data_IF_736175887491
#
_entry.id   IF_736175887491
#
_cell.length_a   1.000
_cell.length_b   1.000
_cell.length_c   1.000
_cell.angle_alpha   90.00
_cell.angle_beta   90.00
_cell.angle_gamma   90.00
#
_symmetry.space_group_name_H-M   'P 1'
#
loop_
_entity.id
_entity.type
_entity.pdbx_description
1 polymer ?
#
# COMPACT_ATOMS: atom_id res chain seq x y z
N UNK A 1 -4.07 -24.13 -58.36
CA UNK A 1 -5.60 -23.71 -58.85
C UNK A 1 -5.81 -22.75 -57.60
N UNK A 2 -5.91 -21.64 -57.54
CA UNK A 2 -6.46 -20.81 -56.53
C UNK A 2 -8.10 -20.56 -56.49
N UNK A 3 -8.40 -21.07 -55.34
CA UNK A 3 -9.98 -21.54 -54.90
C UNK A 3 -10.58 -20.21 -54.21
N UNK A 4 -9.72 -18.65 -54.16
CA UNK A 4 -9.99 -18.07 -52.80
C UNK A 4 -11.33 -17.30 -53.57
N UNK A 5 -11.31 -16.97 -54.90
CA UNK A 5 -12.63 -16.32 -55.82
C UNK A 5 -14.01 -17.12 -55.23
N UNK A 6 -13.91 -18.70 -54.86
CA UNK A 6 -15.24 -19.14 -54.57
C UNK A 6 -15.50 -19.49 -53.23
N UNK A 7 -14.39 -18.85 -52.65
CA UNK A 7 -14.40 -19.55 -50.93
C UNK A 7 -14.65 -18.19 -50.19
N UNK A 8 -13.79 -16.88 -50.87
CA UNK A 8 -13.50 -15.84 -50.06
C UNK A 8 -15.50 -15.64 -49.71
N UNK A 9 -16.82 -15.54 -50.54
CA UNK A 9 -17.74 -15.19 -49.95
C UNK A 9 -18.55 -15.83 -49.27
N UNK A 10 -17.89 -17.60 -48.94
CA UNK A 10 -17.91 -18.29 -48.07
C UNK A 10 -18.00 -18.00 -46.46
N UNK A 11 -16.99 -17.34 -46.54
CA UNK A 11 -15.64 -16.82 -45.21
C UNK A 11 -16.57 -15.77 -44.85
N UNK A 12 -16.68 -15.28 -45.56
CA UNK A 12 -17.34 -13.60 -45.03
C UNK A 12 -19.06 -14.13 -44.60
N UNK A 13 -19.49 -15.28 -44.68
CA UNK A 13 -20.86 -15.83 -44.46
C UNK A 13 -20.74 -16.29 -42.79
N UNK A 14 -19.28 -17.05 -42.94
CA UNK A 14 -18.74 -17.66 -41.41
C UNK A 14 -18.68 -16.57 -40.28
N UNK A 15 -17.71 -15.32 -41.05
CA UNK A 15 -17.07 -14.32 -40.45
C UNK A 15 -18.52 -13.68 -39.74
N UNK A 16 -19.92 -13.75 -40.36
CA UNK A 16 -21.12 -12.90 -40.36
C UNK A 16 -21.63 -13.99 -39.14
N UNK A 17 -21.71 -15.40 -39.15
CA UNK A 17 -22.33 -15.91 -38.23
C UNK A 17 -21.27 -16.83 -37.01
N UNK A 18 -20.10 -16.43 -37.05
CA UNK A 18 -18.77 -16.39 -35.63
C UNK A 18 -19.52 -15.18 -34.33
N UNK A 19 -19.16 -14.09 -35.50
CA UNK A 19 -18.74 -12.44 -34.97
C UNK A 19 -20.37 -11.90 -35.07
N UNK A 20 -21.16 -11.95 -35.39
CA UNK A 20 -22.17 -11.45 -35.69
C UNK A 20 -22.59 -10.34 -36.88
N UNK A 21 -23.70 -9.66 -37.52
CA UNK A 21 -23.49 -8.83 -38.64
C UNK A 21 -22.84 -7.18 -37.95
N UNK A 22 -23.20 -6.82 -37.14
CA UNK A 22 -22.63 -5.13 -36.51
C UNK A 22 -20.60 -5.52 -36.84
N UNK A 23 -20.09 -6.47 -36.30
CA UNK A 23 -18.64 -6.36 -36.67
C UNK A 23 -18.37 -6.68 -38.15
N UNK A 24 -19.49 -7.58 -38.61
CA UNK A 24 -18.80 -7.92 -40.57
C UNK A 24 -19.08 -7.04 -41.52
N UNK A 25 -20.11 -5.94 -40.45
CA UNK A 25 -20.54 -4.47 -41.45
C UNK A 25 -19.02 -3.39 -41.06
N UNK A 26 -18.35 -3.21 -39.82
CA UNK A 26 -17.77 -2.46 -39.22
C UNK A 26 -16.39 -2.79 -40.08
N UNK A 27 -16.15 -4.13 -40.46
CA UNK A 27 -15.11 -5.14 -41.63
C UNK A 27 -15.50 -4.08 -42.35
N UNK A 28 -16.29 -4.41 -43.47
CA UNK A 28 -16.47 -4.22 -44.72
C UNK A 28 -16.62 -2.77 -45.23
N UNK A 29 -16.80 -2.00 -44.03
CA UNK A 29 -16.59 -0.16 -43.69
C UNK A 29 -15.42 -0.22 -43.91
N UNK A 30 -14.30 -0.79 -43.19
CA UNK A 30 -13.12 -0.41 -43.22
C UNK A 30 -12.50 -1.02 -44.73
N UNK A 31 -12.78 -2.41 -44.99
CA UNK A 31 -12.31 -2.60 -46.12
C UNK A 31 -12.63 -1.22 -47.97
N UNK A 32 -13.92 -1.04 -47.32
CA UNK A 32 -14.73 0.28 -48.57
C UNK A 32 -13.30 1.22 -48.15
N UNK A 33 -13.24 1.62 -46.97
CA UNK A 33 -11.99 2.71 -46.59
C UNK A 33 -10.78 2.38 -47.50
N UNK A 34 -10.56 1.40 -47.06
CA UNK A 34 -8.90 1.13 -48.22
C UNK A 34 -9.20 1.02 -49.60
N UNK A 35 -10.41 0.96 -50.35
CA UNK A 35 -10.59 0.80 -51.47
C UNK A 35 -10.40 -0.50 -52.32
N UNK A 36 -9.81 -0.72 -53.50
CA UNK A 36 -9.58 -1.75 -54.34
C UNK A 36 -7.86 -2.19 -54.31
N UNK A 37 -7.53 -1.53 -53.03
CA UNK A 37 -6.00 -1.44 -52.91
C UNK A 37 -5.80 -3.19 -51.63
N UNK A 38 -6.92 -3.41 -51.51
CA UNK A 38 -6.51 -4.37 -50.21
C UNK A 38 -6.56 -5.72 -50.97
N UNK A 39 -5.32 -6.61 -50.47
CA UNK A 39 -5.49 -8.02 -50.86
C UNK A 39 -5.91 -8.98 -49.77
N UNK A 40 -6.28 -8.33 -48.55
CA UNK A 40 -6.95 -9.24 -47.48
C UNK A 40 -8.34 -10.23 -48.27
N UNK A 41 -7.90 -11.19 -47.74
CA UNK A 41 -9.27 -12.01 -47.82
C UNK A 41 -10.55 -12.17 -46.64
N UNK A 42 -11.57 -12.61 -46.87
CA UNK A 42 -12.27 -12.57 -45.41
C UNK A 42 -11.27 -14.11 -44.82
N UNK A 43 -11.10 -14.95 -45.15
CA UNK A 43 -10.24 -15.91 -44.67
C UNK A 43 -8.86 -15.17 -43.46
N UNK A 44 -8.17 -14.29 -44.38
CA UNK A 44 -7.27 -13.81 -43.68
C UNK A 44 -8.41 -12.79 -42.02
N UNK A 45 -8.71 -12.18 -42.57
CA UNK A 45 -9.41 -11.53 -41.58
C UNK A 45 -10.45 -12.45 -40.32
N UNK A 46 -10.70 -13.10 -40.93
CA UNK A 46 -11.50 -14.09 -39.86
C UNK A 46 -9.87 -15.06 -38.51
N UNK A 47 -8.70 -15.31 -39.74
CA UNK A 47 -7.56 -16.06 -38.80
C UNK A 47 -6.98 -14.85 -37.92
N UNK A 48 -6.62 -13.69 -38.51
CA UNK A 48 -6.54 -12.67 -37.68
C UNK A 48 -7.09 -12.46 -36.39
N UNK A 49 -8.36 -12.64 -36.44
CA UNK A 49 -9.64 -12.04 -35.02
C UNK A 49 -9.28 -13.34 -34.51
N UNK A 50 -9.30 -14.73 -34.90
CA UNK A 50 -9.03 -15.96 -33.66
C UNK A 50 -8.01 -15.68 -33.04
N UNK A 51 -6.71 -15.27 -33.90
CA UNK A 51 -5.36 -14.94 -33.19
C UNK A 51 -5.46 -14.15 -32.32
N UNK A 52 -6.73 -13.06 -32.13
CA UNK A 52 -6.74 -11.63 -31.34
C UNK A 52 -7.13 -12.50 -30.23
N UNK A 53 -8.43 -13.42 -30.24
CA UNK A 53 -9.22 -13.90 -29.46
C UNK A 53 -7.87 -14.36 -28.72
N UNK A 54 -7.43 -15.31 -29.01
CA UNK A 54 -6.35 -16.52 -28.33
C UNK A 54 -5.29 -15.69 -27.58
N UNK A 55 -5.32 -14.94 -27.91
CA UNK A 55 -4.44 -14.20 -27.02
C UNK A 55 -4.60 -13.33 -26.29
N UNK A 56 -5.89 -13.09 -26.05
CA UNK A 56 -6.47 -12.30 -24.85
C UNK A 56 -6.75 -13.34 -24.13
N UNK A 57 -7.34 -14.48 -24.58
CA UNK A 57 -7.47 -15.87 -23.64
C UNK A 57 -6.33 -16.22 -22.51
N UNK A 58 -5.21 -16.55 -23.41
CA UNK A 58 -3.42 -16.68 -22.93
C UNK A 58 -3.59 -15.31 -22.00
N UNK A 59 -3.56 -14.12 -22.04
CA UNK A 59 -3.69 -13.14 -21.31
C UNK A 59 -4.35 -13.33 -20.30
N UNK A 60 -5.53 -13.54 -19.80
CA UNK A 60 -6.38 -13.95 -19.23
C UNK A 60 -6.19 -15.27 -18.25
N UNK A 61 -5.50 -16.19 -18.74
CA UNK A 61 -4.95 -17.76 -18.61
C UNK A 61 -3.79 -17.17 -17.95
N UNK A 62 -2.85 -16.62 -18.50
CA UNK A 62 -1.36 -15.91 -17.70
C UNK A 62 -1.73 -15.38 -16.20
N UNK A 63 -3.30 -14.30 -16.16
CA UNK A 63 -2.83 -13.29 -15.21
C UNK A 63 -3.86 -14.14 -13.92
N UNK A 64 -4.54 -15.36 -14.24
CA UNK A 64 -4.94 -16.51 -13.76
C UNK A 64 -3.56 -17.10 -12.71
N UNK A 65 -2.96 -17.90 -13.69
CA UNK A 65 -2.25 -18.41 -12.77
C UNK A 65 -0.95 -17.69 -11.62
N UNK A 66 -0.55 -16.59 -12.80
CA UNK A 66 0.47 -16.12 -11.32
C UNK A 66 -0.57 -15.35 -10.12
N UNK A 67 -2.11 -14.89 -10.08
CA UNK A 67 -2.44 -14.56 -9.21
C UNK A 67 -2.63 -16.07 -7.98
N UNK A 68 -2.75 -17.63 -8.75
CA UNK A 68 -2.76 -18.11 -7.98
C UNK A 68 -1.44 -18.77 -7.24
N UNK A 69 -0.32 -18.65 -8.40
CA UNK A 69 0.81 -18.95 -7.98
C UNK A 69 1.64 -18.00 -6.41
N UNK A 70 0.72 -16.73 -6.52
CA UNK A 70 1.46 -15.11 -5.45
C UNK A 70 0.67 -15.95 -4.19
N UNK A 71 -0.68 -16.41 -3.93
CA UNK A 71 -1.30 -16.64 -3.42
C UNK A 71 -0.90 -18.09 -2.45
N UNK A 72 -0.19 -19.13 -3.38
CA UNK A 72 0.03 -20.26 -3.06
C UNK A 72 1.12 -19.83 -1.94
N UNK A 73 2.36 -18.81 -2.65
CA UNK A 73 3.69 -18.52 -2.34
C UNK A 73 2.83 -17.73 -0.90
N UNK A 74 2.26 -16.83 -0.68
CA UNK A 74 1.12 -16.36 0.74
C UNK A 74 1.18 -17.67 1.48
N UNK A 75 0.77 -18.17 1.05
CA UNK A 75 0.37 -19.57 2.21
C UNK A 75 1.46 -20.40 2.30
N UNK A 76 2.46 -20.42 1.80
CA UNK A 76 3.58 -20.91 2.01
C UNK A 76 4.98 -20.20 2.70
N UNK A 77 4.99 -19.01 2.60
CA UNK A 77 5.46 -17.97 3.12
C UNK A 77 4.88 -18.00 4.60
N UNK A 78 3.54 -17.68 5.28
CA UNK A 78 3.00 -18.05 6.29
C UNK A 78 3.10 -19.61 6.93
N UNK A 79 3.72 -20.10 6.24
CA UNK A 79 3.87 -21.63 6.89
C UNK A 79 5.04 -22.18 7.61
N UNK A 80 4.72 -22.34 9.00
CA UNK A 80 5.95 -22.66 9.97
C UNK A 80 7.28 -23.51 9.39
N UNK A 81 7.70 -22.92 8.80
CA UNK A 81 8.54 -24.18 8.74
C UNK A 81 9.75 -24.62 10.21
N UNK A 82 9.47 -25.95 10.28
CA UNK A 82 10.52 -26.55 11.32
C UNK A 82 12.11 -26.25 11.31
N UNK A 83 12.20 -25.29 11.99
CA UNK A 83 13.65 -25.05 11.55
C UNK A 83 14.67 -26.12 12.44
N UNK A 84 15.12 -27.15 11.71
CA UNK A 84 16.32 -28.19 12.26
C UNK A 84 17.37 -27.63 12.58
N UNK A 85 17.39 -27.65 13.92
CA UNK A 85 18.59 -26.63 14.41
C UNK A 85 19.43 -27.31 14.22
N UNK A 86 20.45 -27.81 13.31
CA UNK A 86 21.54 -28.39 12.97
C UNK A 86 22.74 -27.43 13.23
N UNK A 87 23.20 -27.35 14.32
CA UNK A 87 24.13 -26.18 14.67
C UNK A 87 24.94 -25.72 13.56
N UNK A 88 25.46 -24.03 13.18
CA UNK A 88 26.10 -24.53 12.05
C UNK A 88 27.30 -25.45 12.34
N UNK A 89 27.78 -26.41 11.63
CA UNK A 89 29.08 -27.47 11.95
C UNK A 89 29.95 -26.04 11.47
N UNK A 90 30.43 -25.66 11.85
CA UNK A 90 31.50 -24.10 11.32
C UNK A 90 32.28 -24.29 13.32
N UNK A 91 33.53 -25.22 13.14
CA UNK A 91 34.46 -25.17 14.17
C UNK A 91 35.20 -23.20 14.20
N UNK A 92 34.47 -22.41 14.48
CA UNK A 92 34.25 -20.81 14.52
C UNK A 92 35.31 -20.64 15.88
N UNK A 93 36.33 -21.14 16.26
CA UNK A 93 37.36 -20.64 17.38
C UNK A 93 37.15 -19.21 17.71
N UNK A 94 36.24 -19.09 18.95
CA UNK A 94 36.17 -18.25 20.22
C UNK A 94 37.35 -17.74 20.84
N UNK A 95 38.44 -17.09 20.04
CA UNK A 95 39.08 -16.36 20.58
C UNK A 95 39.00 -14.69 21.23
N UNK A 96 39.02 -14.77 22.71
CA UNK A 96 38.38 -13.34 23.09
C UNK A 96 38.36 -13.81 24.79
N UNK A 97 39.26 -13.83 24.98
CA UNK A 97 38.89 -14.29 26.66
C UNK A 97 38.86 -13.48 28.09
N UNK A 98 38.54 -13.91 29.19
CA UNK A 98 38.66 -13.45 30.43
C UNK A 98 38.51 -11.75 30.88
N UNK A 99 37.19 -11.54 31.73
CA UNK A 99 37.40 -11.36 33.10
C UNK A 99 36.43 -10.84 33.95
N UNK A 100 36.45 -11.05 35.40
CA UNK A 100 35.56 -10.83 36.05
C UNK A 100 34.93 -9.74 36.90
N UNK A 101 33.66 -9.67 37.46
CA UNK A 101 32.98 -8.96 38.61
C UNK A 101 31.56 -8.83 38.95
N UNK A 102 31.30 -9.69 39.50
CA UNK A 102 30.03 -8.60 41.03
C UNK A 102 28.62 -8.45 40.32
N UNK A 103 27.73 -9.11 40.07
CA UNK A 103 26.61 -9.08 40.66
C UNK A 103 25.89 -10.08 40.60
N UNK A 104 26.00 -10.55 41.64
CA UNK A 104 25.16 -11.54 42.25
C UNK A 104 23.89 -11.29 42.85
N UNK A 105 22.87 -11.49 41.64
CA UNK A 105 21.82 -11.59 41.80
C UNK A 105 20.84 -12.67 40.80
N UNK A 106 21.52 -13.72 41.01
CA UNK A 106 21.24 -14.84 40.57
C UNK A 106 19.66 -15.55 41.12
N UNK A 107 18.75 -15.09 41.30
CA UNK A 107 17.24 -15.26 41.06
C UNK A 107 15.85 -15.42 40.44
N UNK A 108 16.21 -15.06 39.29
CA UNK A 108 15.03 -14.84 38.62
C UNK A 108 15.65 -15.94 36.67
N UNK A 109 15.21 -17.56 37.26
CA UNK A 109 15.76 -18.61 36.24
C UNK A 109 14.95 -18.31 35.04
N UNK A 110 14.21 -17.24 34.63
CA UNK A 110 13.01 -17.38 33.03
C UNK A 110 13.17 -15.97 32.67
N UNK A 111 12.98 -16.14 31.49
CA UNK A 111 12.75 -14.85 30.40
C UNK A 111 11.54 -13.96 30.91
N UNK A 112 10.96 -15.00 31.34
CA UNK A 112 8.97 -14.39 31.52
C UNK A 112 9.16 -13.51 33.21
N UNK A 113 9.78 -14.13 34.25
CA UNK A 113 10.45 -13.98 35.26
C UNK A 113 10.86 -11.76 35.40
N UNK A 114 11.91 -11.95 34.28
CA UNK A 114 12.78 -10.97 33.74
C UNK A 114 11.83 -10.16 33.47
N UNK A 115 11.02 -10.16 32.44
CA UNK A 115 9.78 -9.53 31.91
C UNK A 115 8.97 -8.90 32.42
N UNK A 116 8.50 -9.54 33.37
CA UNK A 116 7.17 -9.49 34.85
C UNK A 116 8.20 -8.32 35.53
N UNK A 117 9.66 -8.25 35.91
CA UNK A 117 9.78 -7.43 36.95
C UNK A 117 10.14 -5.88 36.06
N UNK A 118 10.51 -5.82 34.88
CA UNK A 118 10.46 -4.88 33.88
C UNK A 118 9.49 -4.06 33.63
N UNK A 119 8.65 -4.85 33.54
CA UNK A 119 7.27 -4.14 33.29
C UNK A 119 6.11 -3.65 34.45
N UNK A 120 6.97 -4.16 35.84
CA UNK A 120 6.46 -3.68 37.23
C UNK A 120 7.46 -2.45 37.60
N UNK A 121 8.22 -2.76 37.42
CA UNK A 121 9.01 -0.88 37.03
C UNK A 121 8.51 0.07 36.17
N UNK A 122 8.04 -0.20 35.12
CA UNK A 122 7.84 0.77 34.14
C UNK A 122 6.92 1.24 34.44
N UNK A 123 5.52 0.44 34.74
CA UNK A 123 4.25 1.14 35.21
C UNK A 123 4.50 1.51 36.74
N UNK A 124 5.41 1.26 37.43
CA UNK A 124 6.23 2.31 38.88
C UNK A 124 6.39 3.49 38.32
N UNK A 125 7.30 3.83 37.27
CA UNK A 125 7.90 4.86 37.11
C UNK A 125 6.85 5.82 36.12
N UNK A 126 6.00 4.92 35.38
CA UNK A 126 5.03 5.99 34.94
C UNK A 126 3.47 6.76 35.94
N UNK A 127 3.62 6.13 36.45
CA UNK A 127 2.30 6.45 37.92
C UNK A 127 3.11 7.79 38.27
N UNK A 128 4.55 7.41 38.95
CA UNK A 128 5.25 8.46 39.85
C UNK A 128 5.30 9.70 38.56
N UNK A 129 5.37 9.18 37.93
CA UNK A 129 5.62 10.46 36.79
C UNK A 129 4.44 11.34 36.25
N UNK A 130 2.78 10.38 36.44
CA UNK A 130 1.92 11.15 36.24
C UNK A 130 1.63 11.58 37.51
N UNK A 131 1.67 11.34 38.80
CA UNK A 131 2.02 12.03 40.14
C UNK A 131 2.55 13.29 40.45
N UNK A 132 3.51 13.48 39.72
CA UNK A 132 4.68 14.64 39.73
C UNK A 132 3.50 15.53 38.58
N UNK A 133 3.18 15.17 37.08
CA UNK A 133 2.84 16.20 36.81
C UNK A 133 1.18 16.76 37.14
N UNK A 134 0.71 15.82 37.70
CA UNK A 134 -0.61 16.17 38.59
C UNK A 134 -0.56 17.38 39.52
N UNK A 135 1.03 17.43 40.27
CA UNK A 135 1.01 18.58 41.34
C UNK A 135 1.34 19.76 40.08
N UNK A 136 2.25 19.70 39.30
CA UNK A 136 2.77 20.42 38.64
C UNK A 136 1.95 21.46 37.26
N UNK A 137 0.38 20.89 36.93
CA UNK A 137 -0.68 21.20 36.38
C UNK A 137 -1.54 22.01 37.33
N UNK A 138 -1.58 22.42 38.38
CA UNK A 138 -2.86 23.06 39.23
C UNK A 138 -1.87 24.69 39.59
N UNK A 139 -0.89 25.07 39.47
CA UNK A 139 -0.55 26.20 39.17
C UNK A 139 0.48 27.05 38.47
N UNK A 140 0.09 26.41 37.41
CA UNK A 140 0.96 27.69 36.34
C UNK A 140 -0.07 28.28 35.37
N UNK A 141 -0.08 29.69 35.74
CA UNK A 141 -1.08 30.81 34.65
C UNK A 141 -0.31 30.36 33.36
N UNK A 142 -1.07 30.33 32.48
CA UNK A 142 -0.49 30.25 30.61
C UNK A 142 0.71 31.19 30.27
N UNK A 143 1.72 30.86 30.48
CA UNK A 143 3.29 31.58 30.28
C UNK A 143 3.00 32.11 28.84
N UNK A 144 2.75 34.18 29.02
CA UNK A 144 2.64 35.08 27.60
C UNK A 144 4.38 35.30 27.49
N UNK A 145 4.89 34.36 27.04
CA UNK A 145 6.11 35.45 26.34
C UNK A 145 6.17 36.10 25.34
N UNK A 146 5.55 37.64 25.81
CA UNK A 146 6.39 38.86 23.99
C UNK A 146 7.12 39.56 24.86
N UNK A 147 8.45 39.55 23.62
CA UNK A 147 9.28 41.08 23.84
C UNK A 147 8.52 41.98 22.89
N UNK A 148 7.54 42.10 21.97
CA UNK A 148 7.22 43.70 21.09
C UNK A 148 5.68 43.39 21.75
N UNK A 149 4.55 43.30 22.63
CA UNK A 149 3.68 43.58 22.72
C UNK A 149 2.36 43.11 22.27
N UNK A 150 2.55 42.57 20.73
CA UNK A 150 1.65 42.05 20.28
C UNK A 150 1.01 40.43 20.48
N UNK A 151 -0.59 40.48 21.00
CA UNK A 151 -0.90 38.94 21.42
C UNK A 151 -0.34 38.27 20.20
N UNK A 152 0.41 36.93 19.91
CA UNK A 152 0.48 36.12 18.99
C UNK A 152 -0.24 34.93 20.04
N UNK A 153 -0.79 34.20 18.62
CA UNK A 153 -1.31 32.59 19.35
C UNK A 153 -0.15 31.53 18.39
N UNK A 154 0.38 30.71 19.23
CA UNK A 154 1.29 29.85 18.69
C UNK A 154 0.47 28.44 18.95
N UNK A 155 0.37 27.52 17.72
CA UNK A 155 -0.24 26.25 17.38
C UNK A 155 0.66 25.30 17.36
N UNK A 156 0.98 24.80 18.15
CA UNK A 156 2.07 23.14 17.73
C UNK A 156 1.19 21.84 17.30
N UNK A 157 1.33 21.28 16.73
CA UNK A 157 1.15 20.15 16.01
C UNK A 157 1.86 19.10 15.57
N UNK A 158 1.63 18.22 16.55
CA UNK A 158 2.33 16.72 16.49
C UNK A 158 1.52 15.67 15.70
N UNK A 159 2.69 15.22 15.04
CA UNK A 159 2.48 13.97 14.13
C UNK A 159 3.70 13.29 14.07
N UNK A 160 3.14 11.89 13.51
CA UNK A 160 4.60 10.61 13.48
C UNK A 160 5.75 11.14 13.34
N UNK A 161 5.58 11.75 11.95
CA UNK A 161 7.20 11.93 11.34
C UNK A 161 7.35 13.36 11.20
N UNK A 162 6.65 14.32 11.70
CA UNK A 162 6.71 16.12 11.72
C UNK A 162 6.23 16.61 12.81
N UNK A 163 6.64 17.91 13.10
CA UNK A 163 6.22 18.71 14.22
C UNK A 163 6.30 20.15 13.49
N UNK A 164 4.81 20.31 13.38
CA UNK A 164 4.63 21.90 12.75
C UNK A 164 4.21 22.98 13.99
N UNK A 165 5.06 23.70 13.87
CA UNK A 165 4.81 24.95 14.90
C UNK A 165 4.06 26.35 13.92
N UNK A 166 3.09 26.63 13.81
CA UNK A 166 2.62 27.66 12.99
C UNK A 166 2.29 28.76 14.03
N UNK A 167 3.14 30.30 14.25
CA UNK A 167 3.14 31.35 14.81
C UNK A 167 2.30 32.63 13.59
N UNK A 168 1.18 32.50 13.93
CA UNK A 168 0.66 33.63 13.75
C UNK A 168 -0.11 35.03 14.24
N UNK A 169 0.12 36.27 14.17
CA UNK A 169 -0.65 37.25 14.67
C UNK A 169 -1.72 37.50 14.94
N UNK A 170 -2.52 37.83 16.11
CA UNK A 170 -3.81 38.08 16.37
C UNK A 170 -4.58 39.04 15.34
N UNK A 171 -4.33 39.16 14.29
CA UNK A 171 -5.25 40.82 14.04
C UNK A 171 -6.33 41.59 14.26
N UNK A 172 -6.14 42.58 14.66
CA UNK A 172 -7.44 43.55 14.84
C UNK A 172 -8.90 42.94 15.00
N UNK A 173 -9.40 42.49 15.71
CA UNK A 173 -10.94 42.12 15.92
C UNK A 173 -11.73 43.11 15.21
N UNK A 174 -12.19 42.53 13.73
CA UNK A 174 -13.40 43.73 13.68
C UNK A 174 -14.79 43.27 13.83
N UNK A 175 -15.42 43.85 14.77
CA UNK A 175 -16.35 43.85 15.61
C UNK A 175 -17.66 43.90 14.21
N UNK A 176 -18.07 42.45 14.07
CA UNK A 176 -19.28 42.27 13.37
C UNK A 176 -20.25 43.01 14.58
N UNK A 177 -20.84 43.91 14.31
CA UNK A 177 -21.86 44.43 14.82
C UNK A 177 -23.13 43.86 14.21
N UNK A 178 -23.70 43.38 15.29
CA UNK A 178 -25.36 42.52 14.78
C UNK A 178 -26.44 43.34 14.96
N UNK A 179 -26.75 44.31 14.01
CA UNK A 179 -28.04 44.64 13.92
C UNK A 179 -29.81 44.12 13.46
N UNK A 180 -30.14 43.42 14.15
CA UNK A 180 -31.25 43.24 13.68
C UNK A 180 -32.52 43.37 13.79
N UNK A 181 -33.30 43.86 12.73
CA UNK A 181 -34.70 44.99 13.00
C UNK A 181 -35.43 43.80 13.20
N UNK A 182 -36.21 44.97 14.57
CA UNK A 182 -37.83 44.42 14.88
C UNK A 182 -38.78 45.46 14.16
N UNK A 183 -39.97 44.46 13.90
CA UNK A 183 -40.68 44.45 13.04
C UNK A 183 -40.77 45.68 11.39
#
# INVERSE_FOLDING_TARGET
>A
MDLSLVTDPLWRRFYQREFGQEHTSKVIARLKELGQKTPYTWRELFAAKKEKQKEVEDKMLDKFTKKFQAERAEKQSKQIKLCTKVPPSSKRSFFGGSGPSSVSSSSYKSPILKKARIEVNSRARLQSAMQKNTFARSSQPIRTTSVSGQPVRTTTIHRPNSTVTITKPMGKSRQIQNSRPKF
#
